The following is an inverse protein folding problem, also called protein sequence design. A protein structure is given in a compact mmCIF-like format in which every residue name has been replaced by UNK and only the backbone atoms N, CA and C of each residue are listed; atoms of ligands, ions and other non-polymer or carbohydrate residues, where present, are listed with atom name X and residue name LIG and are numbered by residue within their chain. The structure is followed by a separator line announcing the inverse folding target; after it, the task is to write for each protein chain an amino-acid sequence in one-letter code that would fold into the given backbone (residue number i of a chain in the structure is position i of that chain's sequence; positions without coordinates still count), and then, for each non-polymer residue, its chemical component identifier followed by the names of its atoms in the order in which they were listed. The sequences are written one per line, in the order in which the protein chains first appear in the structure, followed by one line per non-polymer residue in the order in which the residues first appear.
data_IF_610392145275
#
_entry.id   IF_610392145275
#
_cell.length_a   1.000
_cell.length_b   1.000
_cell.length_c   1.000
_cell.angle_alpha   90.00
_cell.angle_beta   90.00
_cell.angle_gamma   90.00
#
_symmetry.space_group_name_H-M   'P 1'
#
loop_
_entity.id
_entity.type
_entity.pdbx_description
1 polymer ?
#
# COMPACT_ATOMS: atom_id res chain seq x y z
N UNK A 1 -42.53 14.59 24.74
CA UNK A 1 -42.69 14.71 23.16
C UNK A 1 -41.72 16.10 22.24
N UNK A 2 -40.63 16.01 22.01
CA UNK A 2 -39.65 16.96 21.52
C UNK A 2 -38.95 16.17 20.73
N UNK A 3 -39.18 16.24 18.83
CA UNK A 3 -38.54 15.58 18.32
C UNK A 3 -37.31 16.12 17.91
N UNK A 4 -36.50 15.30 18.30
CA UNK A 4 -34.55 15.39 17.63
C UNK A 4 -34.88 15.37 16.23
N UNK A 5 -34.60 16.88 15.91
CA UNK A 5 -34.77 17.10 13.94
C UNK A 5 -32.77 17.03 13.65
N UNK A 6 -32.72 15.46 12.89
CA UNK A 6 -31.80 15.04 12.53
C UNK A 6 -31.22 15.75 11.38
N UNK A 7 -30.32 16.39 11.70
CA UNK A 7 -30.17 17.61 10.80
C UNK A 7 -28.90 16.92 9.62
N UNK A 8 -29.66 16.29 8.83
CA UNK A 8 -29.37 15.94 7.42
C UNK A 8 -28.83 17.09 6.44
N UNK A 9 -27.76 17.61 6.58
CA UNK A 9 -27.20 18.71 5.50
C UNK A 9 -27.54 18.36 4.74
N UNK A 10 -28.36 18.62 3.56
CA UNK A 10 -28.09 18.64 2.18
C UNK A 10 -27.04 18.33 1.81
N UNK A 11 -26.89 17.82 0.53
CA UNK A 11 -25.38 18.12 -0.18
C UNK A 11 -25.27 18.89 -0.79
N UNK A 12 -24.10 19.62 -0.61
CA UNK A 12 -24.09 20.96 -1.25
C UNK A 12 -24.06 20.88 -2.99
N UNK A 13 -24.62 21.29 -3.76
CA UNK A 13 -24.38 21.26 -5.26
C UNK A 13 -22.83 21.49 -5.73
N UNK A 14 -22.76 20.12 -6.45
CA UNK A 14 -21.70 19.68 -6.68
C UNK A 14 -20.82 18.60 -6.18
N UNK A 15 -21.62 18.27 -4.96
CA UNK A 15 -20.33 17.19 -4.16
C UNK A 15 -20.51 16.08 -5.04
N UNK A 16 -19.06 15.65 -4.91
CA UNK A 16 -18.53 14.28 -5.75
C UNK A 16 -18.15 13.56 -4.26
N UNK A 17 -19.11 12.44 -4.10
CA UNK A 17 -18.79 11.56 -3.10
C UNK A 17 -17.62 10.70 -3.47
N UNK A 18 -16.75 10.89 -1.89
CA UNK A 18 -15.71 9.36 -1.90
C UNK A 18 -15.53 9.35 -1.19
N UNK A 19 -14.55 8.29 -0.84
CA UNK A 19 -14.26 7.54 0.47
C UNK A 19 -12.72 7.74 1.12
N UNK A 20 -12.37 7.74 2.11
CA UNK A 20 -11.45 7.33 2.62
C UNK A 20 -10.69 5.83 2.99
N UNK A 21 -9.70 5.32 2.70
CA UNK A 21 -9.02 4.46 3.19
C UNK A 21 -7.67 4.89 3.54
N UNK A 22 -7.44 4.12 5.05
CA UNK A 22 -5.94 4.05 5.97
C UNK A 22 -4.71 4.61 4.73
N UNK A 23 -5.10 4.07 3.56
CA UNK A 23 -3.48 4.11 2.75
C UNK A 23 -3.59 5.20 1.76
N UNK A 24 -5.00 5.67 1.39
CA UNK A 24 -5.34 7.25 0.85
C UNK A 24 -5.17 7.97 1.67
N UNK A 25 -5.50 8.22 2.89
CA UNK A 25 -4.91 9.01 4.40
C UNK A 25 -3.74 9.05 4.43
N UNK A 26 -2.88 8.00 4.94
CA UNK A 26 -1.35 8.37 4.52
C UNK A 26 -0.72 8.85 3.40
N UNK A 27 -1.34 8.08 2.27
CA UNK A 27 -0.56 9.42 1.26
C UNK A 27 -0.99 10.96 1.21
N UNK A 28 -2.23 11.42 1.69
CA UNK A 28 -3.16 12.80 1.79
C UNK A 28 -2.00 13.18 2.80
N UNK A 29 -1.66 12.67 3.91
CA UNK A 29 -0.46 13.34 5.22
C UNK A 29 0.64 13.23 4.99
N UNK A 30 1.23 12.31 3.97
CA UNK A 30 2.33 12.73 3.22
C UNK A 30 2.86 13.52 2.69
N UNK A 31 1.39 14.14 1.62
CA UNK A 31 1.78 14.91 0.56
C UNK A 31 0.54 15.04 0.01
N UNK A 32 -0.58 16.48 0.04
CA UNK A 32 -2.24 16.56 -0.55
C UNK A 32 -1.84 16.21 -1.85
N UNK A 33 -0.67 17.18 -2.67
CA UNK A 33 -0.67 17.21 -3.66
C UNK A 33 -0.13 15.54 -4.67
N UNK A 34 0.42 14.85 -3.62
CA UNK A 34 0.91 12.92 -4.06
C UNK A 34 -0.75 12.68 -3.81
N UNK A 35 -1.20 13.21 -3.14
CA UNK A 35 -2.55 12.00 -3.06
C UNK A 35 -3.08 12.50 -4.11
N UNK A 36 -3.37 13.62 -4.65
CA UNK A 36 -4.41 14.21 -5.78
C UNK A 36 -3.71 13.58 -6.51
N UNK A 37 -2.47 13.83 -6.94
CA UNK A 37 -2.04 13.17 -8.73
C UNK A 37 -2.20 11.77 -8.89
N UNK A 38 -2.13 11.08 -7.30
CA UNK A 38 -2.52 9.76 -7.53
C UNK A 38 -3.86 9.27 -7.90
N UNK A 39 -5.18 10.01 -8.25
CA UNK A 39 -6.45 10.72 -8.53
C UNK A 39 -6.50 10.75 -10.27
N UNK A 40 -5.09 10.80 -10.71
CA UNK A 40 -5.61 11.26 -12.02
C UNK A 40 -5.24 10.46 -13.24
N UNK A 41 -5.32 9.23 -13.02
CA UNK A 41 -5.58 8.17 -13.81
C UNK A 41 -4.20 8.13 -14.39
N UNK A 42 -3.00 8.32 -13.60
CA UNK A 42 -1.79 8.31 -14.29
C UNK A 42 -0.85 7.37 -13.85
N UNK A 43 -0.26 6.51 -14.84
CA UNK A 43 -0.02 4.98 -15.42
C UNK A 43 0.74 4.87 -13.61
N UNK A 44 0.74 3.66 -13.18
CA UNK A 44 1.29 3.59 -11.73
C UNK A 44 2.02 2.58 -11.88
N UNK A 45 3.42 2.65 -10.54
CA UNK A 45 4.72 2.17 -10.69
C UNK A 45 4.37 0.65 -9.80
N UNK A 46 4.86 -0.84 -10.45
CA UNK A 46 4.89 -1.96 -9.89
C UNK A 46 6.02 -1.76 -8.86
N UNK A 47 5.74 -2.16 -7.98
CA UNK A 47 6.77 -2.03 -6.76
C UNK A 47 6.91 -3.74 -6.09
N UNK A 48 8.55 -4.14 -6.41
CA UNK A 48 9.13 -5.63 -6.02
C UNK A 48 8.42 -5.94 -4.45
N UNK A 49 8.82 -4.73 -3.41
CA UNK A 49 7.81 -5.23 -2.18
C UNK A 49 6.70 -5.22 -2.18
N UNK A 50 6.15 -4.31 -2.84
CA UNK A 50 4.68 -4.30 -2.43
C UNK A 50 3.69 -5.89 -3.26
N UNK A 51 4.48 -6.12 -4.33
CA UNK A 51 4.18 -7.80 -4.69
C UNK A 51 4.90 -9.03 -4.16
N UNK A 52 5.82 -8.75 -2.80
CA UNK A 52 6.03 -9.86 -2.24
C UNK A 52 4.83 -9.83 -1.31
N UNK A 53 4.68 -8.67 -0.63
CA UNK A 53 3.89 -8.71 0.30
C UNK A 53 2.39 -9.06 0.17
N UNK A 54 1.69 -8.79 -0.59
CA UNK A 54 0.59 -8.99 -1.41
C UNK A 54 0.69 -10.82 -1.83
N UNK A 55 1.25 -11.52 -2.28
CA UNK A 55 1.71 -12.75 -2.30
C UNK A 55 1.55 -13.39 -0.90
N UNK A 56 1.95 -12.50 0.26
CA UNK A 56 2.17 -13.22 1.31
C UNK A 56 0.70 -13.55 2.06
N UNK A 57 0.23 -12.12 2.29
CA UNK A 57 -1.26 -11.43 2.33
C UNK A 57 -2.30 -12.86 1.66
N UNK A 58 -2.04 -12.69 0.43
CA UNK A 58 -3.21 -13.54 -0.36
C UNK A 58 -2.82 -15.15 0.35
N UNK A 59 -1.69 -15.43 -0.03
CA UNK A 59 -1.35 -16.76 1.00
C UNK A 59 -2.10 -17.18 1.98
N UNK A 60 -1.98 -16.22 3.60
CA UNK A 60 -2.48 -16.36 4.54
C UNK A 60 -3.94 -16.55 4.63
N UNK A 61 -4.52 -15.61 3.66
CA UNK A 61 -6.01 -15.38 3.33
C UNK A 61 -6.59 -16.57 2.74
N UNK A 62 -5.93 -17.02 1.75
CA UNK A 62 -6.43 -18.47 1.18
C UNK A 62 -6.65 -20.04 2.01
N UNK A 63 -4.98 -19.96 3.03
CA UNK A 63 -4.81 -20.93 3.98
C UNK A 63 -5.78 -20.84 4.71
N UNK A 64 -6.17 -19.32 5.49
CA UNK A 64 -7.15 -18.98 6.84
C UNK A 64 -8.73 -19.59 5.89
N UNK A 65 -8.76 -19.39 4.93
CA UNK A 65 -9.91 -19.76 4.15
C UNK A 65 -10.39 -21.15 3.24
N UNK A 66 -9.08 -21.87 3.62
CA UNK A 66 -8.81 -23.50 3.75
C UNK A 66 -10.60 -24.34 3.86
N UNK A 67 -10.60 -24.95 2.54
CA UNK A 67 -11.61 -25.64 3.26
C UNK A 67 -11.14 -27.42 4.06
N UNK A 68 -11.00 -27.87 5.01
CA UNK A 68 -10.31 -28.84 5.47
C UNK A 68 -11.27 -29.39 6.55
N UNK A 69 -12.97 -29.43 6.22
CA UNK A 69 -14.38 -30.05 6.64
C UNK A 69 -14.45 -31.33 6.40
N UNK A 70 -14.35 -32.19 5.11
CA UNK A 70 -14.20 -33.40 4.99
C UNK A 70 -12.92 -34.11 5.32
N UNK A 71 -11.55 -33.78 5.85
CA UNK A 71 -10.70 -34.10 6.14
C UNK A 71 -10.19 -34.81 7.52
N UNK A 72 -9.55 -35.73 7.27
CA UNK A 72 -8.86 -36.95 8.64
C UNK A 72 -8.37 -35.93 9.46
N UNK A 73 -9.15 -35.35 11.09
CA UNK A 73 -7.90 -34.88 11.93
C UNK A 73 -6.81 -35.05 12.12
N UNK A 74 -6.59 -36.67 11.80
CA UNK A 74 -5.18 -37.19 12.35
C UNK A 74 -3.98 -36.99 11.11
N UNK A 75 -4.94 -36.41 10.42
CA UNK A 75 -3.82 -36.13 8.98
C UNK A 75 -2.40 -35.49 9.34
N UNK A 76 -1.38 -35.92 8.97
CA UNK A 76 -0.04 -34.26 9.39
C UNK A 76 0.95 -34.53 7.71
N UNK A 77 1.08 -33.74 8.04
CA UNK A 77 2.51 -33.41 7.09
C UNK A 77 2.11 -32.93 5.57
N UNK A 78 0.90 -32.28 5.63
CA UNK A 78 0.25 -31.78 4.35
C UNK A 78 -0.20 -29.96 4.46
N UNK A 79 0.63 -29.43 5.33
CA UNK A 79 0.36 -27.64 6.03
C UNK A 79 1.88 -27.46 4.94
N UNK A 80 3.31 -27.77 4.90
CA UNK A 80 4.23 -27.29 4.40
C UNK A 80 3.67 -27.63 2.54
N UNK A 81 3.65 -28.61 1.92
CA UNK A 81 3.26 -28.64 0.60
C UNK A 81 2.24 -27.71 0.41
N UNK A 82 0.78 -27.68 1.32
CA UNK A 82 -0.02 -26.96 0.63
C UNK A 82 0.33 -25.09 0.51
N UNK A 83 0.71 -24.48 1.98
CA UNK A 83 1.48 -23.62 1.71
C UNK A 83 2.27 -22.94 1.00
N UNK A 84 2.85 -24.01 0.56
CA UNK A 84 4.22 -23.85 -0.60
C UNK A 84 3.04 -23.53 -2.01
N UNK A 85 2.63 -24.53 -1.96
CA UNK A 85 1.87 -24.22 -3.93
C UNK A 85 0.95 -23.11 -3.75
N UNK A 86 0.18 -22.66 -2.51
CA UNK A 86 -0.48 -21.19 -2.62
C UNK A 86 0.34 -20.16 -2.68
N UNK A 87 1.52 -20.43 -1.73
CA UNK A 87 2.46 -19.06 -2.47
C UNK A 87 2.88 -19.01 -3.54
N UNK A 88 3.74 -20.10 -4.22
CA UNK A 88 3.78 -20.31 -5.85
C UNK A 88 3.06 -19.85 -6.50
N UNK A 89 1.84 -20.34 -6.43
CA UNK A 89 0.81 -19.78 -7.11
C UNK A 89 0.41 -17.79 -6.69
N UNK A 90 0.20 -17.95 -6.01
CA UNK A 90 0.52 -15.87 -5.80
C UNK A 90 1.47 -14.93 -5.99
N UNK A 91 2.42 -15.98 -6.14
CA UNK A 91 4.32 -15.61 -6.63
C UNK A 91 3.73 -15.03 -7.97
N UNK A 92 3.33 -16.13 -8.77
CA UNK A 92 2.97 -16.30 -10.01
C UNK A 92 2.22 -15.06 -10.61
N UNK A 93 1.01 -15.14 -10.02
CA UNK A 93 0.00 -14.01 -9.98
C UNK A 93 0.68 -12.69 -10.02
N UNK A 94 1.13 -12.60 -8.91
CA UNK A 94 1.95 -11.36 -8.76
C UNK A 94 3.00 -10.68 -9.48
N UNK A 95 3.83 -12.02 -9.83
CA UNK A 95 4.68 -11.72 -11.48
C UNK A 95 4.19 -11.08 -12.78
N UNK A 96 3.00 -11.68 -12.91
CA UNK A 96 2.12 -11.40 -14.47
C UNK A 96 1.46 -10.22 -14.26
N UNK A 97 1.36 -9.60 -13.25
CA UNK A 97 0.32 -8.31 -12.83
C UNK A 97 2.24 -6.95 -12.79
N UNK A 98 2.68 -7.42 -12.33
CA UNK A 98 3.63 -6.98 -11.90
C UNK A 98 4.20 -6.48 -13.63
N UNK A 99 4.69 -7.39 -14.02
CA UNK A 99 5.17 -7.91 -15.46
C UNK A 99 3.90 -6.88 -16.20
N UNK A 100 2.64 -7.08 -16.18
CA UNK A 100 1.85 -6.39 -17.15
C UNK A 100 1.63 -4.99 -16.82
N UNK A 101 2.50 -4.40 -15.37
CA UNK A 101 1.86 -2.67 -15.18
C UNK A 101 2.76 -2.08 -15.83
N UNK A 102 2.61 -0.99 -16.80
CA UNK A 102 4.23 -0.14 -17.84
C UNK A 102 4.75 0.01 -17.35
N UNK A 103 4.98 0.98 -15.86
CA UNK A 103 5.70 1.25 -15.33
C UNK A 103 6.47 0.12 -14.20
N UNK A 104 7.24 -0.37 -14.30
CA UNK A 104 8.12 -1.49 -13.08
C UNK A 104 9.53 -1.76 -13.29
N UNK A 105 10.72 -2.19 -12.67
CA UNK A 105 11.45 -2.48 -12.64
C UNK A 105 11.80 -3.98 -12.84
N UNK A 106 12.82 -4.05 -12.73
CA UNK A 106 13.29 -6.04 -13.15
C UNK A 106 12.62 -6.75 -11.97
N UNK A 107 11.54 -7.61 -11.94
CA UNK A 107 11.03 -8.81 -11.71
C UNK A 107 12.72 -9.82 -10.90
N UNK A 108 12.62 -10.33 -9.47
CA UNK A 108 13.41 -10.58 -8.36
C UNK A 108 12.88 -12.31 -8.28
N UNK A 109 13.25 -12.88 -9.20
CA UNK A 109 12.44 -14.76 -8.86
C UNK A 109 13.31 -14.87 -7.69
N UNK A 110 14.16 -14.51 -7.45
CA UNK A 110 15.00 -14.80 -5.96
C UNK A 110 14.63 -14.54 -4.89
N UNK A 111 13.74 -13.48 -5.12
CA UNK A 111 12.67 -13.07 -3.68
C UNK A 111 11.49 -13.63 -3.51
N UNK A 112 11.30 -14.97 -3.89
CA UNK A 112 10.59 -16.04 -3.30
C UNK A 112 10.77 -16.67 -2.38
N UNK A 113 11.87 -16.89 -1.65
CA UNK A 113 12.32 -16.99 -0.78
C UNK A 113 11.98 -16.20 0.48
N UNK A 114 12.19 -15.09 0.44
CA UNK A 114 11.38 -14.10 1.22
C UNK A 114 10.06 -13.82 1.87
N UNK A 115 9.58 -14.26 0.29
CA UNK A 115 7.98 -14.17 0.46
C UNK A 115 7.54 -15.47 1.15
N UNK A 116 8.20 -16.61 1.22
CA UNK A 116 8.56 -18.26 1.63
C UNK A 116 8.73 -17.95 3.35
N UNK A 117 9.88 -16.91 3.43
CA UNK A 117 10.13 -17.06 5.24
C UNK A 117 9.24 -15.84 6.24
N UNK A 118 8.17 -15.01 5.26
CA UNK A 118 7.42 -13.99 5.40
C UNK A 118 6.13 -14.73 5.85
N UNK A 119 5.61 -15.77 5.05
CA UNK A 119 4.62 -16.37 5.13
C UNK A 119 4.83 -17.44 6.24
N UNK A 120 5.72 -18.17 6.48
CA UNK A 120 6.16 -18.83 7.68
C UNK A 120 5.65 -18.30 8.47
N UNK A 121 6.76 -16.59 9.00
CA UNK A 121 7.17 -15.69 9.83
C UNK A 121 5.13 -15.49 10.16
N UNK A 122 4.48 -15.67 9.43
CA UNK A 122 2.92 -15.06 9.51
C UNK A 122 2.24 -15.94 10.33
N UNK A 123 2.28 -17.07 9.63
CA UNK A 123 1.88 -18.42 10.09
C UNK A 123 2.26 -18.74 11.85
N UNK A 124 3.45 -18.63 11.91
CA UNK A 124 3.85 -18.67 13.31
C UNK A 124 3.33 -17.73 14.10
N UNK A 125 2.86 -16.66 13.87
CA UNK A 125 2.45 -15.32 14.83
C UNK A 125 1.11 -16.12 15.00
N UNK A 126 -0.11 -16.39 13.95
CA UNK A 126 -1.03 -16.96 14.24
C UNK A 126 -1.69 -18.15 14.94
N UNK A 127 -0.22 -18.67 14.76
CA UNK A 127 -0.68 -19.96 15.99
C UNK A 127 0.10 -19.62 17.46
N UNK A 128 0.74 -18.55 17.56
CA UNK A 128 1.01 -18.16 18.79
C UNK A 128 0.04 -17.49 19.76
N UNK A 129 -1.18 -17.01 18.51
CA UNK A 129 -2.18 -16.35 19.10
C UNK A 129 -3.72 -17.61 19.42
N UNK A 130 -3.68 -19.19 19.20
CA UNK A 130 -3.86 -20.05 19.38
C UNK A 130 -3.76 -20.84 20.90
N UNK A 131 -4.28 -21.67 21.48
CA UNK A 131 -3.73 -22.49 22.60
C UNK A 131 -2.95 -23.86 22.28
N UNK A 132 -2.14 -23.71 20.45
CA UNK A 132 -1.43 -25.00 20.43
C UNK A 132 -0.15 -24.23 20.52
N UNK A 133 0.96 -25.50 21.18
CA UNK A 133 2.26 -25.67 21.39
C UNK A 133 2.42 -26.01 19.58
N UNK A 134 3.29 -25.26 18.66
CA UNK A 134 3.64 -26.30 17.17
C UNK A 134 5.39 -25.36 17.55
N UNK A 135 5.88 -27.01 16.92
CA UNK A 135 7.47 -26.63 16.83
C UNK A 135 7.87 -26.74 15.37
N UNK A 136 7.02 -27.57 14.79
CA UNK A 136 7.24 -27.94 13.06
C UNK A 136 5.79 -28.07 12.54
N UNK A 137 5.98 -27.15 11.49
CA UNK A 137 4.61 -27.35 10.25
C UNK A 137 4.53 -28.65 10.11
N UNK A 138 5.41 -29.58 9.70
CA UNK A 138 4.79 -30.86 9.77
C UNK A 138 4.50 -31.38 10.56
N UNK A 139 4.29 -31.43 11.63
CA UNK A 139 3.46 -32.56 12.72
C UNK A 139 2.05 -31.68 12.86
N UNK A 140 1.38 -30.09 12.31
CA UNK A 140 0.13 -29.74 12.34
C UNK A 140 -0.59 -30.49 11.96
N UNK A 141 -1.57 -31.16 12.81
CA UNK A 141 -2.88 -31.97 12.00
C UNK A 141 -3.77 -31.50 11.45
N UNK A 142 -4.60 -32.14 10.67
CA UNK A 142 -6.11 -31.11 10.50
C UNK A 142 -6.74 -30.83 11.68
N UNK A 143 -6.51 -31.52 12.40
CA UNK A 143 -8.03 -30.94 13.54
C UNK A 143 -7.03 -29.48 14.52
N UNK A 144 -5.63 -29.95 14.91
CA UNK A 144 -4.96 -28.13 15.27
C UNK A 144 -4.84 -27.72 14.17
N UNK A 145 -5.07 -27.38 12.71
CA UNK A 145 -5.61 -26.60 12.36
C UNK A 145 -7.05 -26.19 11.96
N UNK A 146 -7.91 -26.50 11.93
CA UNK A 146 -9.24 -26.43 12.49
C UNK A 146 -9.41 -25.58 14.20
N UNK A 147 -8.57 -25.86 14.46
CA UNK A 147 -8.54 -24.85 15.94
C UNK A 147 -8.12 -23.55 16.23
N UNK A 148 -6.98 -23.82 14.82
CA UNK A 148 -6.04 -22.37 14.20
C UNK A 148 -7.11 -21.39 13.79
N UNK A 149 -8.30 -22.54 12.71
CA UNK A 149 -8.96 -21.53 11.89
C UNK A 149 -10.11 -20.92 13.19
N UNK A 150 -10.44 -21.70 13.53
CA UNK A 150 -11.78 -21.33 14.57
C UNK A 150 -11.64 -19.85 15.21
N UNK A 151 -10.01 -19.52 15.41
CA UNK A 151 -9.97 -18.33 16.18
C UNK A 151 -10.04 -17.26 14.84
N UNK A 152 -10.19 -17.42 13.74
CA UNK A 152 -9.94 -16.27 13.15
C UNK A 152 -11.75 -16.25 12.52
N UNK A 153 -12.03 -14.92 13.33
CA UNK A 153 -13.68 -14.25 13.02
C UNK A 153 -13.49 -13.97 11.80
N UNK A 154 -12.93 -13.13 11.21
CA UNK A 154 -12.96 -12.76 9.76
C UNK A 154 -10.81 -12.63 9.41
N UNK A 155 -11.15 -13.13 8.03
CA UNK A 155 -9.52 -12.34 6.63
C UNK A 155 -10.16 -11.31 5.55
N UNK A 156 -9.22 -10.56 5.37
CA UNK A 156 -10.46 -9.96 4.27
C UNK A 156 -11.56 -8.84 4.71
N UNK A 157 -11.88 -8.59 5.69
CA UNK A 157 -12.85 -7.92 5.95
C UNK A 157 -13.04 -6.62 5.83
N UNK A 158 -14.13 -6.16 5.04
CA UNK A 158 -14.86 -4.77 4.36
C UNK A 158 -14.92 -4.09 6.03
N UNK A 159 -14.80 -3.35 5.90
CA UNK A 159 -15.08 -2.00 7.58
C UNK A 159 -15.62 -0.77 6.53
N UNK A 160 -16.89 -0.65 6.68
CA UNK A 160 -17.36 0.68 6.39
C UNK A 160 -17.66 1.88 7.66
N UNK A 161 -17.47 2.95 7.52
CA UNK A 161 -18.17 4.05 8.80
C UNK A 161 -19.50 4.15 8.29
N UNK A 162 -20.22 4.39 9.68
CA UNK A 162 -21.82 4.79 9.53
C UNK A 162 -21.94 5.42 8.50
N UNK A 163 -21.49 6.62 7.80
CA UNK A 163 -21.99 7.33 7.24
C UNK A 163 -20.94 7.36 5.99
N UNK A 164 -20.76 6.00 5.68
CA UNK A 164 -19.74 5.76 4.86
C UNK A 164 -18.80 6.22 3.97
N UNK A 165 -18.30 7.12 4.66
CA UNK A 165 -17.15 8.40 3.89
C UNK A 165 -16.14 7.34 4.35
N UNK A 166 -15.74 7.13 5.26
CA UNK A 166 -14.61 5.36 5.61
C UNK A 166 -14.38 4.11 5.02
N UNK A 167 -13.72 3.66 4.99
CA UNK A 167 -13.50 2.17 4.12
C UNK A 167 -11.76 1.64 4.26
N UNK A 168 -11.67 1.02 5.56
CA UNK A 168 -10.82 -0.13 5.25
C UNK A 168 -11.24 -1.56 4.79
N UNK A 169 -10.09 -2.31 4.44
CA UNK A 169 -10.06 -3.79 4.44
C UNK A 169 -9.17 -4.37 5.49
N UNK A 170 -9.49 -4.79 6.44
CA UNK A 170 -8.40 -5.17 7.48
C UNK A 170 -7.88 -6.48 7.31
N UNK A 171 -6.67 -7.18 7.21
CA UNK A 171 -5.90 -8.45 6.80
C UNK A 171 -6.79 -9.69 7.78
N UNK A 172 -6.56 -9.49 9.34
CA UNK A 172 -7.44 -10.61 10.07
C UNK A 172 -8.01 -9.84 10.99
N UNK A 173 -8.95 -10.70 11.30
CA UNK A 173 -9.92 -10.56 12.82
C UNK A 173 -9.59 -12.21 13.73
N UNK A 174 -8.60 -11.61 14.79
CA UNK A 174 -8.89 -12.87 15.42
C UNK A 174 -9.63 -12.90 17.08
N UNK A 175 -10.21 -13.99 17.47
CA UNK A 175 -9.92 -14.07 19.13
C UNK A 175 -9.26 -13.87 19.49
N UNK A 176 -9.15 -13.35 20.90
CA UNK A 176 -8.32 -13.24 21.65
C UNK A 176 -8.44 -13.71 23.29
N UNK A 177 -7.64 -15.28 22.54
CA UNK A 177 -8.19 -16.28 23.54
C UNK A 177 -7.01 -16.45 24.43
N UNK A 178 -7.28 -17.03 25.51
CA UNK A 178 -6.41 -17.25 26.82
C UNK A 178 -5.99 -18.73 26.87
N UNK A 179 -5.55 -18.95 28.04
CA UNK A 179 -4.66 -20.16 28.43
C UNK A 179 -5.88 -21.43 28.64
N UNK A 180 -7.27 -21.01 29.09
CA UNK A 180 -8.35 -22.10 28.86
C UNK A 180 -9.41 -22.21 27.84
N UNK A 181 -8.62 -21.57 26.82
CA UNK A 181 -9.54 -21.12 25.17
C UNK A 181 -10.51 -20.49 25.26
N UNK A 182 -10.84 -19.56 26.72
CA UNK A 182 -11.94 -18.63 26.35
C UNK A 182 -11.01 -17.19 25.41
N UNK A 183 -12.39 -16.69 25.24
CA UNK A 183 -12.11 -15.35 24.29
C UNK A 183 -12.21 -13.96 25.53
N UNK A 184 -11.15 -13.56 25.53
CA UNK A 184 -11.15 -12.18 25.97
C UNK A 184 -11.28 -10.91 25.50
N UNK A 185 -11.36 -11.10 24.17
CA UNK A 185 -11.47 -10.16 23.11
C UNK A 185 -11.07 -10.45 22.17
N UNK A 186 -11.05 -9.02 20.97
CA UNK A 186 -11.06 -9.03 19.67
C UNK A 186 -9.57 -8.45 19.26
N UNK A 187 -8.68 -9.76 18.42
CA UNK A 187 -7.54 -8.78 17.90
C UNK A 187 -7.54 -8.32 16.22
N UNK A 188 -7.41 -6.89 16.31
CA UNK A 188 -7.57 -6.53 14.58
C UNK A 188 -5.75 -6.38 14.43
N UNK A 189 -5.52 -7.47 13.08
CA UNK A 189 -4.36 -8.10 13.25
C UNK A 189 -4.10 -7.33 11.48
N UNK A 190 -3.13 -6.59 11.15
CA UNK A 190 -2.62 -6.17 10.23
C UNK A 190 -0.84 -6.46 9.61
N UNK A 191 -0.92 -7.49 8.55
CA UNK A 191 0.41 -7.99 8.46
C UNK A 191 1.18 -7.24 7.72
N UNK A 192 2.33 -7.13 8.17
CA UNK A 192 3.51 -6.25 7.64
C UNK A 192 4.70 -7.35 7.14
N UNK A 193 4.85 -7.43 5.81
CA UNK A 193 6.58 -7.79 5.22
C UNK A 193 7.56 -7.08 5.35
N UNK A 194 7.29 -6.09 5.91
CA UNK A 194 8.17 -4.94 5.76
C UNK A 194 8.93 -4.75 6.87
N UNK A 195 9.91 -3.91 6.88
CA UNK A 195 10.98 -3.74 8.81
C UNK A 195 10.20 -3.65 9.54
N UNK A 196 10.40 -4.27 10.70
CA UNK A 196 10.02 -3.81 12.08
C UNK A 196 10.60 -2.40 12.70
N UNK A 197 9.14 -1.84 13.31
CA UNK A 197 9.89 -0.55 13.84
C UNK A 197 10.83 -0.43 14.43
N UNK A 198 11.46 0.62 14.97
CA UNK A 198 12.75 0.45 16.19
C UNK A 198 12.21 2.08 16.69
N UNK A 199 12.53 2.77 17.80
CA UNK A 199 11.71 1.55 18.79
C UNK A 199 10.28 1.20 19.15
N UNK A 200 8.88 2.71 18.41
CA UNK A 200 8.10 2.33 18.77
C UNK A 200 7.56 2.15 16.85
N UNK A 201 6.00 1.68 17.00
CA UNK A 201 5.34 2.02 15.95
C UNK A 201 5.40 3.20 15.14
N UNK A 202 5.20 2.60 14.26
CA UNK A 202 5.90 4.81 13.19
C UNK A 202 3.86 5.30 13.43
N UNK A 203 4.22 6.42 13.13
CA UNK A 203 2.61 6.97 13.28
C UNK A 203 1.34 6.53 12.52
N UNK A 204 2.16 6.69 11.03
CA UNK A 204 1.21 6.28 9.80
C UNK A 204 0.82 4.91 10.07
N UNK A 205 1.86 3.65 10.94
CA UNK A 205 1.06 2.37 10.96
C UNK A 205 0.27 2.22 12.07
N UNK A 206 0.95 3.20 13.07
CA UNK A 206 -0.15 3.28 14.51
C UNK A 206 -1.64 3.56 13.99
N UNK A 207 -1.77 4.71 13.55
CA UNK A 207 -2.80 5.45 12.73
C UNK A 207 -3.82 4.59 11.85
N UNK A 208 -3.26 3.62 10.84
CA UNK A 208 -3.80 2.45 10.11
C UNK A 208 -4.64 1.27 11.08
N UNK A 209 -3.70 0.78 12.29
CA UNK A 209 -4.42 -0.09 12.92
C UNK A 209 -5.49 0.49 13.68
N UNK A 210 -4.98 1.86 14.21
CA UNK A 210 -6.27 2.62 15.12
C UNK A 210 -7.86 2.90 14.23
N UNK A 211 -7.22 2.95 12.78
CA UNK A 211 -8.42 3.16 12.41
C UNK A 211 -9.70 1.74 11.84
N UNK A 212 -8.81 1.03 11.78
CA UNK A 212 -9.55 -0.51 11.62
C UNK A 212 -10.53 -0.81 12.68
N UNK A 213 -9.74 -0.71 14.14
CA UNK A 213 -9.95 -0.81 15.35
C UNK A 213 -11.23 0.00 15.68
N UNK A 214 -11.15 1.13 15.34
CA UNK A 214 -12.22 2.31 15.61
C UNK A 214 -13.33 2.28 14.55
N UNK A 215 -13.41 1.70 13.37
CA UNK A 215 -14.15 1.17 12.68
C UNK A 215 -15.40 -0.31 13.26
N UNK A 216 -14.54 -1.06 13.23
CA UNK A 216 -14.46 -2.22 14.20
C UNK A 216 -15.69 -2.21 15.54
N UNK A 217 -15.02 -1.01 16.45
CA UNK A 217 -15.75 -0.30 17.23
C UNK A 217 -17.23 -0.16 17.42
N UNK A 218 -17.19 1.39 16.06
CA UNK A 218 -18.09 1.79 15.91
C UNK A 218 -19.35 0.83 15.70
N UNK A 219 -18.73 -0.14 14.59
CA UNK A 219 -19.89 -0.80 13.87
C UNK A 219 -20.42 -1.89 14.65
N UNK A 220 -19.78 -1.99 16.02
CA UNK A 220 -20.47 -3.45 16.81
C UNK A 220 -20.32 -2.95 18.24
N UNK A 221 -21.54 -2.36 18.95
CA UNK A 221 -21.48 -1.36 19.63
C UNK A 221 -21.41 -2.29 21.25
N UNK A 222 -21.74 -3.20 20.92
CA UNK A 222 -21.65 -4.02 22.27
C UNK A 222 -20.53 -4.90 22.08
N UNK A 223 -19.30 -4.44 21.29
CA UNK A 223 -17.88 -5.42 21.26
C UNK A 223 -17.40 -5.79 22.43
N UNK A 224 -16.68 -6.90 22.28
CA UNK A 224 -15.45 -6.79 23.89
C UNK A 224 -14.10 -6.16 23.66
N UNK A 225 -13.47 -6.80 24.44
CA UNK A 225 -11.72 -5.48 24.60
C UNK A 225 -11.63 -5.77 23.08
N UNK A 226 -11.28 -4.81 22.30
CA UNK A 226 -10.84 -4.77 20.92
C UNK A 226 -9.16 -4.01 21.01
N UNK A 227 -8.10 -4.72 20.37
CA UNK A 227 -6.70 -4.46 20.45
C UNK A 227 -6.31 -4.56 19.20
N UNK A 228 -5.19 -3.63 18.74
CA UNK A 228 -5.06 -3.36 17.05
C UNK A 228 -3.16 -3.69 17.04
N UNK A 229 -3.21 -4.66 16.36
CA UNK A 229 -1.58 -5.53 16.61
C UNK A 229 -1.10 -5.79 15.07
N UNK A 230 0.49 -4.73 14.97
CA UNK A 230 0.88 -4.83 13.82
C UNK A 230 1.75 -5.99 13.87
N UNK A 231 1.71 -7.43 12.89
CA UNK A 231 2.19 -8.48 13.00
C UNK A 231 3.47 -8.84 11.43
N UNK A 232 4.73 -8.27 12.16
CA UNK A 232 5.73 -8.01 11.41
C UNK A 232 5.94 -9.45 11.28
N UNK A 233 6.31 -10.48 9.94
CA UNK A 233 6.50 -11.25 10.01
C UNK A 233 7.63 -11.68 9.39
N UNK A 234 8.48 -11.21 8.53
CA UNK A 234 9.98 -10.81 8.37
C UNK A 234 10.95 -11.06 9.89
N UNK A 235 10.78 -10.57 11.43
CA UNK A 235 11.21 -10.92 12.88
C UNK A 235 10.81 -11.49 13.39
N UNK A 236 9.09 -11.89 13.24
CA UNK A 236 8.10 -12.79 14.08
C UNK A 236 7.30 -11.87 15.09
N UNK A 237 7.42 -10.40 15.31
CA UNK A 237 7.21 -9.55 15.99
C UNK A 237 6.05 -8.83 15.95
N UNK A 238 5.08 -8.91 17.54
CA UNK A 238 3.88 -7.97 17.19
C UNK A 238 4.08 -6.73 18.00
N UNK A 239 3.09 -6.12 17.43
CA UNK A 239 3.49 -4.10 17.90
C UNK A 239 1.72 -3.99 18.01
N UNK A 240 1.87 -3.41 19.22
CA UNK A 240 0.80 -3.13 19.57
C UNK A 240 0.07 -0.83 19.35
N UNK A 241 -0.88 -1.25 18.87
CA UNK A 241 -1.33 -0.02 18.39
C UNK A 241 -2.23 0.69 19.69
N UNK A 242 -1.94 1.76 20.86
CA UNK A 242 -2.19 2.25 21.39
C UNK A 242 -2.97 3.69 20.97
N UNK A 243 -3.98 4.38 21.65
CA UNK A 243 -4.22 5.55 21.67
C UNK A 243 -5.72 6.03 21.29
N UNK A 244 -6.12 7.46 21.35
CA UNK A 244 -7.62 7.70 21.06
C UNK A 244 -8.13 6.99 19.67
N UNK A 245 -9.11 7.35 19.55
CA UNK A 245 -10.18 7.28 18.14
C UNK A 245 -9.30 8.08 17.51
N UNK A 246 -9.27 7.60 16.16
CA UNK A 246 -8.50 8.34 14.74
C UNK A 246 -9.66 8.58 13.90
N UNK A 247 -11.09 8.35 14.04
CA UNK A 247 -12.05 8.67 13.37
C UNK A 247 -12.60 9.86 12.82
N UNK A 248 -12.25 10.98 14.28
CA UNK A 248 -12.37 12.26 13.57
C UNK A 248 -11.73 12.88 13.38
N UNK A 249 -10.13 12.62 13.55
CA UNK A 249 -9.00 13.03 11.97
C UNK A 249 -8.90 12.36 11.11
N UNK A 250 -10.00 11.02 10.99
CA UNK A 250 -10.51 10.48 9.57
C UNK A 250 -11.09 11.39 8.79
N UNK A 251 -12.35 11.68 9.31
CA UNK A 251 -13.19 12.79 8.55
C UNK A 251 -12.39 13.81 8.65
N UNK A 252 -11.91 14.76 9.25
CA UNK A 252 -11.17 16.26 8.79
C UNK A 252 -10.36 15.70 7.72
N UNK A 253 -9.41 14.95 7.80
CA UNK A 253 -8.52 14.34 6.26
C UNK A 253 -9.66 14.08 4.86
N UNK A 254 -10.32 13.02 5.19
CA UNK A 254 -11.53 12.58 4.39
C UNK A 254 -12.37 14.35 3.69
N UNK A 255 -12.49 15.64 4.33
CA UNK A 255 -13.00 16.61 3.83
C UNK A 255 -11.71 17.34 2.96
N UNK A 256 -10.43 17.62 3.35
CA UNK A 256 -9.54 17.69 3.13
C UNK A 256 -9.16 16.74 1.67
N UNK A 257 -9.57 15.50 1.33
CA UNK A 257 -9.53 14.40 0.08
C UNK A 257 -10.50 15.05 -1.09
N UNK A 258 -11.21 16.23 -1.35
CA UNK A 258 -12.00 15.98 -1.77
C UNK A 258 -11.40 16.46 -3.31
N UNK A 259 -12.45 15.35 -3.82
CA UNK A 259 -12.10 15.41 -5.69
C UNK A 259 -11.68 17.16 -5.65
N UNK A 260 -11.14 17.31 -5.89
CA UNK A 260 -10.65 18.68 -6.51
C UNK A 260 -10.25 18.67 -8.55
N UNK A 261 -10.48 19.91 -9.29
CA UNK A 261 -9.63 19.89 -10.49
C UNK A 261 -8.46 20.77 -10.26
N UNK A 262 -8.23 21.61 -9.36
CA UNK A 262 -7.29 21.89 -8.63
C UNK A 262 -6.08 21.36 -7.99
N UNK A 263 -4.67 20.99 -8.44
CA UNK A 263 -4.07 20.41 -7.18
C UNK A 263 -4.19 20.76 -6.13
N UNK A 264 -3.98 19.81 -5.24
CA UNK A 264 -3.72 20.14 -3.46
C UNK A 264 -2.44 20.92 -3.21
N UNK A 265 -2.39 21.25 -2.36
CA UNK A 265 -1.16 22.00 -1.74
C UNK A 265 -0.10 20.79 -1.68
N UNK A 266 1.51 20.96 -2.18
CA UNK A 266 2.35 20.31 -2.23
C UNK A 266 3.07 20.43 -1.04
N UNK A 267 3.58 19.65 -0.26
CA UNK A 267 4.47 19.55 0.77
C UNK A 267 6.00 19.44 0.36
N UNK A 268 6.43 19.64 -0.42
CA UNK A 268 8.16 19.09 -0.89
C UNK A 268 9.00 19.12 0.69
N UNK A 269 9.52 18.22 0.79
CA UNK A 269 10.52 17.38 1.20
C UNK A 269 11.71 16.17 1.13
N UNK A 270 12.73 16.15 1.73
CA UNK A 270 13.66 14.75 1.71
C UNK A 270 12.71 13.78 1.10
N UNK A 271 12.21 12.99 2.44
CA UNK A 271 11.20 11.99 2.42
C UNK A 271 10.09 11.85 1.62
N UNK A 272 9.52 13.09 1.42
CA UNK A 272 7.89 13.13 0.92
C UNK A 272 8.31 12.82 -0.69
N UNK A 273 9.08 13.90 -1.45
CA UNK A 273 9.73 13.84 -2.63
C UNK A 273 10.45 12.73 -2.88
N UNK A 274 11.49 12.26 -1.73
CA UNK A 274 12.77 11.23 -2.25
C UNK A 274 11.66 9.87 -3.13
N UNK A 275 11.08 9.48 -2.49
CA UNK A 275 9.75 8.15 -2.97
C UNK A 275 8.93 8.55 -3.84
N UNK A 276 8.51 9.67 -3.65
CA UNK A 276 7.10 9.62 -4.56
C UNK A 276 7.59 9.33 -6.73
N UNK A 277 6.53 8.71 -6.38
CA UNK A 277 6.60 8.05 -8.06
C UNK A 277 5.86 9.06 -9.28
N UNK A 278 5.35 10.01 -8.69
CA UNK A 278 4.25 11.18 -9.33
C UNK A 278 5.49 12.26 -10.12
N UNK A 279 6.65 11.96 -9.92
CA UNK A 279 7.79 13.56 -10.12
C UNK A 279 7.52 13.87 -11.54
N UNK A 280 7.74 13.15 -12.33
CA UNK A 280 7.11 13.02 -13.78
C UNK A 280 6.07 14.37 -14.25
N UNK A 281 5.26 14.38 -13.17
CA UNK A 281 3.56 15.18 -13.60
C UNK A 281 3.53 16.48 -12.10
N UNK A 282 4.89 16.47 -11.46
CA UNK A 282 4.69 17.45 -10.13
C UNK A 282 5.68 18.67 -10.84
N UNK A 283 4.82 20.09 -10.35
CA UNK A 283 6.22 20.95 -11.22
C UNK A 283 6.68 21.02 -10.25
N UNK A 284 5.68 21.38 -9.05
CA UNK A 284 6.31 22.07 -7.73
C UNK A 284 7.73 20.92 -6.81
N UNK A 285 7.98 20.00 -6.90
CA UNK A 285 9.24 19.37 -6.50
C UNK A 285 10.35 19.60 -7.46
N UNK A 286 10.21 19.58 -8.55
CA UNK A 286 11.59 20.39 -9.54
C UNK A 286 12.02 22.04 -8.97
N UNK A 287 10.90 22.83 -9.09
CA UNK A 287 10.69 24.30 -8.93
C UNK A 287 11.35 24.02 -7.18
N UNK A 288 11.25 23.00 -6.37
CA UNK A 288 11.70 22.86 -5.08
C UNK A 288 13.10 23.10 -5.22
N UNK A 289 13.58 21.85 -5.89
CA UNK A 289 14.71 21.93 -6.28
C UNK A 289 15.73 23.01 -6.96
N UNK A 290 15.14 24.20 -7.48
CA UNK A 290 16.14 24.97 -7.83
C UNK A 290 16.06 25.97 -6.52
N UNK A 291 15.03 25.88 -6.18
CA UNK A 291 14.95 26.89 -5.10
C UNK A 291 15.74 26.68 -3.48
N UNK A 292 16.27 25.38 -3.84
CA UNK A 292 17.43 25.25 -2.88
C UNK A 292 16.95 23.89 -1.46
N UNK A 293 15.39 24.11 -1.53
CA UNK A 293 14.48 23.36 -0.56
C UNK A 293 15.04 22.09 -0.86
N UNK A 294 15.08 21.21 -1.67
CA UNK A 294 15.19 20.03 -1.69
C UNK A 294 16.79 19.28 -2.40
N UNK A 295 17.76 18.86 -1.99
CA UNK A 295 19.17 18.47 -2.07
C UNK A 295 18.84 17.66 -3.56
N UNK A 296 20.13 17.83 -4.61
CA UNK A 296 19.85 16.91 -6.01
C UNK A 296 20.16 15.62 -5.86
N UNK A 297 20.27 14.96 -4.32
CA UNK A 297 20.69 13.71 -4.33
C UNK A 297 22.32 13.48 -4.43
N UNK A 298 23.08 12.54 -3.67
CA UNK A 298 24.16 11.93 -4.14
C UNK A 298 24.37 11.28 -5.13
N UNK A 299 24.12 9.80 -5.17
CA UNK A 299 23.98 9.20 -5.74
C UNK A 299 23.57 8.77 -6.39
N UNK A 300 22.20 9.12 -6.48
CA UNK A 300 20.83 8.74 -7.31
C UNK A 300 20.06 10.14 -7.43
N UNK A 301 19.57 10.77 -8.70
CA UNK A 301 19.48 11.70 -9.06
C UNK A 301 17.77 11.43 -9.71
N UNK A 302 17.30 12.28 -9.37
CA UNK A 302 16.01 12.57 -10.49
C UNK A 302 16.17 13.88 -11.07
N UNK A 303 16.11 13.69 -12.35
CA UNK A 303 16.77 15.09 -13.28
C UNK A 303 15.65 15.00 -14.62
N UNK A 304 15.36 16.16 -15.02
CA UNK A 304 14.50 16.97 -15.83
C UNK A 304 15.47 17.32 -17.07
N UNK A 305 15.61 16.96 -18.57
CA UNK A 305 16.01 17.31 -19.63
C UNK A 305 15.83 17.07 -20.70
N UNK A 306 16.52 17.61 -21.44
CA UNK A 306 16.00 17.16 -23.22
C UNK A 306 17.08 16.55 -23.62
N UNK A 307 16.83 15.73 -24.56
CA UNK A 307 17.38 14.17 -24.96
C UNK A 307 18.02 15.25 -26.58
N UNK A 308 19.58 15.48 -26.73
CA UNK A 308 20.04 16.35 -27.56
C UNK A 308 20.85 15.50 -28.53
N UNK A 309 21.12 13.79 -28.30
CA UNK A 309 21.39 13.12 -29.21
C UNK A 309 21.29 11.33 -28.02
N UNK A 310 20.94 10.48 -29.29
CA UNK A 310 20.96 9.45 -28.24
C UNK A 310 21.18 8.37 -29.57
N UNK A 311 22.04 7.64 -28.90
CA UNK A 311 23.08 6.63 -30.21
C UNK A 311 22.05 5.55 -29.70
N UNK A 312 21.15 4.55 -30.02
CA UNK A 312 20.46 3.24 -29.30
C UNK A 312 21.38 2.00 -29.22
N UNK A 313 21.85 1.88 -30.80
CA UNK A 313 22.88 0.56 -30.72
C UNK A 313 24.03 0.63 -29.42
N UNK A 314 24.74 1.81 -28.74
CA UNK A 314 25.78 1.93 -28.04
C UNK A 314 25.20 2.40 -26.78
N UNK A 315 23.73 2.45 -26.67
CA UNK A 315 22.74 2.63 -25.49
C UNK A 315 23.38 4.05 -24.66
N UNK A 316 24.06 5.16 -25.67
CA UNK A 316 24.18 6.59 -25.56
C UNK A 316 23.51 7.49 -25.16
N UNK A 317 23.86 8.66 -24.52
CA UNK A 317 22.94 9.32 -24.56
C UNK A 317 23.74 10.78 -24.27
N UNK A 318 23.50 12.22 -24.79
CA UNK A 318 24.10 13.36 -24.26
C UNK A 318 23.23 14.18 -24.08
N UNK A 319 22.17 14.19 -22.80
CA UNK A 319 21.60 14.75 -22.30
C UNK A 319 21.99 16.75 -21.77
N UNK A 320 20.72 17.44 -21.89
CA UNK A 320 20.38 18.73 -20.89
C UNK A 320 19.86 18.81 -20.03
N UNK A 321 20.48 19.36 -18.91
CA UNK A 321 19.19 19.16 -17.60
C UNK A 321 18.26 21.24 -18.33
N UNK A 322 17.49 20.78 -18.27
CA UNK A 322 16.44 21.85 -18.08
C UNK A 322 16.21 22.51 -16.85
N UNK A 323 15.76 23.67 -16.59
CA UNK A 323 15.41 23.99 -15.40
C UNK A 323 14.13 24.69 -15.26
N UNK A 324 13.14 24.80 -14.05
CA UNK A 324 12.53 25.25 -13.63
C UNK A 324 12.60 26.33 -13.87
N UNK A 325 11.17 27.52 -14.91
CA UNK A 325 11.31 28.76 -14.99
C UNK A 325 10.24 29.70 -13.52
N UNK A 326 8.86 29.06 -13.50
CA UNK A 326 8.43 28.78 -12.24
C UNK A 326 7.55 27.45 -11.82
N UNK A 327 6.20 27.63 -11.06
CA UNK A 327 5.87 26.63 -10.70
C UNK A 327 4.95 25.65 -11.30
N UNK A 328 4.39 25.95 -12.44
CA UNK A 328 3.68 25.36 -13.47
C UNK A 328 4.52 24.09 -14.57
N UNK A 329 5.46 24.08 -14.48
CA UNK A 329 6.16 23.10 -15.14
C UNK A 329 7.15 23.50 -16.31
N UNK A 330 6.68 25.35 -16.51
CA UNK A 330 7.47 25.96 -17.61
C UNK A 330 9.07 25.23 -17.26
N UNK A 331 10.17 25.26 -18.54
CA UNK A 331 11.35 24.72 -18.54
C UNK A 331 11.91 25.67 -18.98
N UNK A 332 13.15 26.16 -18.72
CA UNK A 332 14.41 27.02 -19.47
C UNK A 332 15.30 25.79 -19.74
N UNK A 333 16.02 25.95 -20.78
CA UNK A 333 17.62 25.10 -20.73
C UNK A 333 18.40 26.01 -20.24
N UNK A 334 19.47 24.69 -19.35
CA UNK A 334 20.64 25.40 -19.22
C UNK A 334 21.71 25.40 -19.45
N UNK A 335 22.99 25.57 -19.18
CA UNK A 335 24.58 25.08 -19.63
C UNK A 335 24.33 23.89 -19.33
N UNK A 336 23.83 22.99 -18.15
CA UNK A 336 24.65 21.60 -17.72
C UNK A 336 24.15 20.65 -18.79
N UNK A 337 25.51 20.12 -19.28
CA UNK A 337 25.16 19.03 -20.18
C UNK A 337 25.84 17.79 -19.52
N UNK A 338 25.70 16.43 -19.98
CA UNK A 338 25.97 14.92 -19.34
C UNK A 338 25.97 14.16 -20.20
N UNK A 339 26.81 13.25 -19.92
CA UNK A 339 26.12 12.01 -20.67
C UNK A 339 25.39 10.63 -20.27
N UNK A 340 24.70 10.13 -20.50
CA UNK A 340 23.95 8.89 -20.36
C UNK A 340 24.62 7.47 -20.80
N UNK A 341 24.50 6.35 -20.21
CA UNK A 341 24.70 5.31 -20.52
C UNK A 341 23.35 4.44 -20.19
N UNK A 342 22.55 4.01 -20.85
CA UNK A 342 21.08 3.41 -20.94
C UNK A 342 21.28 1.70 -21.43
N UNK A 343 21.01 1.08 -20.19
CA UNK A 343 20.63 -0.03 -20.34
C UNK A 343 19.61 -0.54 -19.92
N UNK A 344 19.08 -2.11 -20.41
CA UNK A 344 18.05 -3.33 -19.93
C UNK A 344 16.57 -2.00 -20.07
N UNK A 345 15.65 -2.10 -19.46
CA UNK A 345 14.67 -1.30 -19.67
C UNK A 345 14.89 0.21 -19.72
N UNK A 346 15.52 1.17 -19.06
CA UNK A 346 15.79 2.31 -18.82
C UNK A 346 15.70 2.24 -20.74
N UNK A 347 16.86 1.27 -21.36
CA UNK A 347 17.27 1.92 -22.49
C UNK A 347 15.66 1.47 -23.55
N UNK A 348 15.01 0.51 -23.24
CA UNK A 348 13.53 0.24 -23.63
C UNK A 348 12.94 1.43 -24.02
N UNK A 349 12.30 1.70 -22.65
CA UNK A 349 11.49 2.90 -22.29
C UNK A 349 12.19 4.22 -22.92
N UNK A 350 13.60 4.72 -22.97
CA UNK A 350 14.19 6.03 -24.31
C UNK A 350 13.95 5.70 -25.52
N UNK A 351 14.17 4.35 -25.87
CA UNK A 351 13.50 4.22 -27.34
C UNK A 351 11.88 4.14 -27.87
N UNK A 352 11.35 3.92 -27.56
CA UNK A 352 9.77 3.58 -26.98
C UNK A 352 9.44 5.09 -27.42
N UNK A 353 9.84 6.35 -25.88
CA UNK A 353 9.50 7.35 -25.67
C UNK A 353 10.26 8.07 -27.37
N UNK A 354 10.76 8.09 -27.49
CA UNK A 354 11.71 8.60 -29.19
C UNK A 354 10.85 8.00 -30.18
N UNK A 355 10.84 6.83 -30.24
CA UNK A 355 9.43 6.46 -31.73
C UNK A 355 8.17 6.57 -31.32
N UNK A 356 7.80 7.14 -30.36
CA UNK A 356 6.38 8.12 -29.84
C UNK A 356 6.21 9.08 -30.58
N UNK A 357 7.12 9.67 -30.99
CA UNK A 357 8.08 11.30 -31.72
C UNK A 357 7.80 11.96 -30.43
N UNK A 358 8.07 11.91 -29.07
CA UNK A 358 8.04 12.68 -28.28
C UNK A 358 9.18 13.77 -28.39
N UNK A 359 8.84 15.25 -28.22
CA UNK A 359 10.18 15.89 -28.56
C UNK A 359 10.18 16.80 -27.35
N UNK A 360 9.45 16.32 -26.26
CA UNK A 360 9.24 17.28 -25.06
C UNK A 360 10.82 16.65 -23.67
N UNK A 361 10.22 17.72 -22.60
CA UNK A 361 11.53 17.32 -22.23
C UNK A 361 11.38 15.43 -21.31
N UNK A 362 12.01 15.06 -21.17
CA UNK A 362 12.43 14.18 -20.54
C UNK A 362 12.42 14.03 -19.13
N UNK A 363 11.73 13.23 -18.05
CA UNK A 363 12.11 12.81 -16.72
C UNK A 363 12.71 11.64 -16.74
N UNK A 364 13.90 11.55 -16.14
CA UNK A 364 15.42 10.33 -15.71
C UNK A 364 14.49 10.06 -13.77
N UNK A 365 13.89 9.27 -13.82
CA UNK A 365 14.01 8.81 -12.94
C UNK A 365 15.42 8.10 -11.84
N UNK A 366 15.55 8.18 -10.46
CA UNK A 366 16.70 7.58 -10.16
C UNK A 366 17.91 7.06 -10.82
N UNK A 367 18.53 8.34 -11.76
CA UNK A 367 19.99 7.80 -12.41
C UNK A 367 20.73 7.60 -11.53
N UNK A 368 21.75 7.05 -11.48
CA UNK A 368 23.11 6.86 -10.93
C UNK A 368 23.83 7.67 -11.31
N UNK A 369 24.21 9.16 -10.56
CA UNK A 369 25.38 9.68 -11.22
C UNK A 369 27.18 9.59 -11.04
N UNK A 370 27.64 9.01 -11.75
CA UNK A 370 29.28 9.58 -11.60
C UNK A 370 29.91 9.99 -12.25
N UNK A 371 30.19 11.43 -11.71
CA UNK A 371 31.03 12.66 -12.23
C UNK A 371 29.89 13.19 -13.29
N UNK A 372 30.27 13.51 -14.73
CA UNK A 372 29.22 14.33 -15.39
C UNK A 372 27.91 12.76 -16.30
N UNK A 373 28.11 11.70 -15.91
CA UNK A 373 28.10 10.44 -16.78
C UNK A 373 26.60 10.05 -15.65
N UNK A 374 25.42 10.12 -16.09
CA UNK A 374 24.06 9.35 -16.26
C UNK A 374 24.21 7.62 -16.41
N UNK A 375 24.29 6.82 -15.36
CA UNK A 375 23.83 5.24 -15.41
C UNK A 375 22.08 4.88 -15.13
N UNK A 376 21.91 4.43 -16.30
CA UNK A 376 20.53 4.23 -16.30
C UNK A 376 20.02 2.69 -16.64
N UNK A 377 19.66 2.06 -15.67
CA UNK A 377 19.07 0.40 -15.97
C UNK A 377 17.42 0.08 -15.22
N UNK A 378 17.87 -1.04 -14.94
CA UNK A 378 16.01 -1.58 -14.71
C UNK A 378 15.49 -0.81 -13.27
N UNK A 379 16.29 -0.43 -12.67
CA UNK A 379 15.49 0.46 -11.68
C UNK A 379 15.26 2.11 -12.03
N UNK A 380 15.60 2.52 -12.71
CA UNK A 380 15.29 3.65 -13.75
C UNK A 380 13.83 3.83 -14.32
N UNK A 381 13.58 4.90 -14.71
CA UNK A 381 12.31 5.59 -15.33
C UNK A 381 12.65 6.44 -16.28
N UNK A 382 12.21 6.06 -17.65
CA UNK A 382 12.46 6.98 -18.10
C UNK A 382 10.95 7.55 -18.66
N UNK A 383 10.49 9.19 -18.39
CA UNK A 383 9.03 9.23 -18.71
C UNK A 383 9.22 10.65 -19.31
N UNK A 384 7.90 10.71 -20.02
CA UNK A 384 7.67 12.58 -20.58
C UNK A 384 7.42 13.01 -18.78
N UNK A 385 8.22 14.81 -18.81
CA UNK A 385 8.42 14.95 -18.66
C UNK A 385 6.42 15.88 -18.87
N UNK A 386 5.56 15.66 -17.94
CA UNK A 386 4.15 15.96 -18.26
C UNK A 386 3.46 16.72 -16.78
N UNK A 387 4.34 17.76 -16.91
CA UNK A 387 3.93 18.62 -15.54
C UNK A 387 2.22 18.75 -15.62
N UNK A 388 1.50 18.51 -14.48
CA UNK A 388 -0.12 18.98 -14.08
C UNK A 388 -0.42 20.16 -13.40
N UNK A 389 -0.90 21.04 -13.87
CA UNK A 389 -1.32 21.95 -13.25
C UNK A 389 -2.83 22.20 -13.34
N UNK A 390 -3.62 21.25 -14.13
CA UNK A 390 -5.15 21.14 -13.89
C UNK A 390 -5.46 19.25 -14.05
N UNK A 391 -6.51 18.74 -13.41
CA UNK A 391 -6.81 17.79 -13.43
C UNK A 391 -8.23 17.33 -13.41
N UNK A 392 -8.78 16.34 -12.96
CA UNK A 392 -10.29 15.85 -13.13
C UNK A 392 -10.70 15.65 -11.77
N UNK A 393 -11.90 16.13 -11.57
CA UNK A 393 -12.37 15.55 -10.26
C UNK A 393 -13.91 14.75 -11.06
N UNK A 394 -13.14 13.78 -10.54
CA UNK A 394 -13.70 11.95 -11.02
C UNK A 394 -14.58 12.24 -9.41
N UNK A 395 -16.13 12.15 -10.50
CA UNK A 395 -17.19 11.35 -9.29
C UNK A 395 -17.22 10.08 -9.28
N UNK A 396 -17.49 9.73 -8.30
CA UNK A 396 -16.86 8.57 -7.52
C UNK A 396 -18.44 7.99 -6.84
N UNK A 397 -19.66 9.34 -6.95
CA UNK A 397 -20.77 8.80 -5.93
C UNK A 397 -21.24 7.84 -6.34
N UNK A 398 -21.31 7.36 -7.27
CA UNK A 398 -21.77 5.56 -7.43
C UNK A 398 -21.76 4.49 -6.61
N UNK A 399 -20.74 5.23 -5.85
CA UNK A 399 -20.70 3.52 -4.97
C UNK A 399 -20.03 4.01 -3.18
N UNK A 400 -20.35 5.36 -2.65
CA UNK A 400 -20.83 5.47 -1.55
C UNK A 400 -21.25 3.63 -0.98
N UNK A 401 -20.05 2.61 -0.10
CA UNK A 401 -20.85 1.33 0.23
C UNK A 401 -21.53 2.28 1.50
N UNK A 402 -22.49 1.52 1.99
CA UNK A 402 -22.81 1.90 3.33
C UNK A 402 -22.67 0.49 4.14
N UNK A 403 -22.94 0.92 5.78
CA UNK A 403 -22.80 -0.34 6.55
C UNK A 403 -23.16 -1.70 5.97
N UNK A 404 -24.25 -1.76 5.68
CA UNK A 404 -24.60 -2.92 4.65
C UNK A 404 -23.44 -4.14 3.74
N UNK A 405 -22.85 -2.86 3.40
CA UNK A 405 -21.64 -4.19 2.97
C UNK A 405 -20.57 -4.03 3.78
N UNK A 406 -20.16 -4.26 5.13
CA UNK A 406 -19.73 -4.68 6.05
C UNK A 406 -19.90 -6.32 6.10
N UNK A 407 -19.12 -7.00 6.31
CA UNK A 407 -18.64 -8.24 6.05
C UNK A 407 -18.88 -8.98 6.73
N UNK A 408 -18.90 -8.22 8.20
CA UNK A 408 -18.73 -8.62 9.80
C UNK A 408 -19.99 -8.11 10.50
N UNK A 409 -20.99 -8.02 9.80
CA UNK A 409 -22.93 -7.61 10.44
C UNK A 409 -23.04 -9.09 11.56
N UNK A 410 -22.60 -10.30 11.74
CA UNK A 410 -23.07 -11.32 11.86
C UNK A 410 -21.48 -11.50 13.14
N UNK A 411 -20.88 -11.21 13.86
CA UNK A 411 -19.77 -11.07 14.80
C UNK A 411 -20.50 -10.91 16.54
N UNK A 412 -22.15 -11.11 16.24
CA UNK A 412 -22.43 -10.62 17.70
C UNK A 412 -23.55 -12.02 18.30
N UNK A 413 -22.87 -12.11 20.06
CA UNK A 413 -23.24 -12.87 20.71
C UNK A 413 -23.09 -15.01 20.22
N UNK A 414 -23.02 -15.07 18.92
CA UNK A 414 -22.56 -16.30 18.96
C UNK A 414 -21.80 -16.73 18.55
N UNK A 415 -20.49 -16.02 19.08
CA UNK A 415 -19.17 -16.44 19.11
C UNK A 415 -18.75 -16.77 20.21
N UNK A 416 -19.56 -16.87 21.33
CA UNK A 416 -19.43 -17.67 22.57
C UNK A 416 -20.38 -19.07 22.54
N UNK A 417 -21.45 -19.14 21.40
CA UNK A 417 -22.03 -20.61 21.35
C UNK A 417 -21.09 -21.66 21.55
N UNK A 418 -20.25 -21.69 20.34
CA UNK A 418 -19.79 -23.05 20.23
C UNK A 418 -18.80 -23.85 20.76
N UNK A 419 -18.92 -23.28 22.24
CA UNK A 419 -18.08 -23.41 23.58
C UNK A 419 -19.16 -24.62 24.23
N UNK A 420 -20.46 -24.76 23.99
CA UNK A 420 -20.94 -26.03 24.79
C UNK A 420 -21.36 -27.13 24.05
N UNK A 421 -20.81 -27.76 23.25
CA UNK A 421 -21.61 -29.25 23.68
C UNK A 421 -20.46 -30.57 23.09
#
# INVERSE_FOLDING_TARGET
MSEAGGNTQEPQEGFIAHQLSPSSWSRYEECPRKYWLSRQGLPRKASMPAALGNAVHNSVEDLCNLDVSDRDDDETDWLPATAKAVLDRHWQIEKDNFLGTPRHPRWKDEQITKAHDGLIGALNILFSKSTVDIHNFSEVSIGTWKEVQSIVLANEGTLVSECGRLMGRLDLLVADIDENGESQGWIVADLKTGRPPSPSLNEKVSRQLRFYRDLLKQNNPNHPKVTAEGWYSANQTVHVADGPSVIEPALEAWEGMRPSNQPLEATPGEQQCGWCEWKAWCPIWWAARRDGLLSPGHMFRDEVVSVIRFDREAGAALFQRTAPVGDDGSLAPSEHKFGGVLRDQALVQMSELLDSGHTGAVFLGSARMDGRVAHLGDWCEVLPWSPMTEGHAHDHSRRLRTNSDTILEGIGEDGEQSQST
#
